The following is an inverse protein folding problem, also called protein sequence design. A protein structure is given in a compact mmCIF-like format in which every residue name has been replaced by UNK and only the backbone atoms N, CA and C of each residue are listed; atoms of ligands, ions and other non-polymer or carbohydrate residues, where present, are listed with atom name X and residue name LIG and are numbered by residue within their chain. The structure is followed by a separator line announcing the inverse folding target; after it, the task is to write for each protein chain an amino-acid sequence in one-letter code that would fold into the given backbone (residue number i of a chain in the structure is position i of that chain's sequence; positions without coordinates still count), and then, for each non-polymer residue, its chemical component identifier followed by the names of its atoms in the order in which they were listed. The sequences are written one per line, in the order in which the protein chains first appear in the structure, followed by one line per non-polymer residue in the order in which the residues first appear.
data_IF_029348591593
#
_entry.id   IF_029348591593
#
_cell.length_a   1.000
_cell.length_b   1.000
_cell.length_c   1.000
_cell.angle_alpha   90.00
_cell.angle_beta   90.00
_cell.angle_gamma   90.00
#
_symmetry.space_group_name_H-M   'P 1'
#
loop_
_entity.id
_entity.type
_entity.pdbx_description
1 polymer ?
#
# COMPACT_ATOMS: atom_id res chain seq x y z
N UNK A 1 -20.88 -19.22 -25.70
CA UNK A 1 -20.97 -20.12 -24.28
C UNK A 1 -19.07 -19.10 -24.10
N UNK A 2 -19.73 -18.17 -22.89
CA UNK A 2 -18.68 -17.13 -22.34
C UNK A 2 -17.96 -17.92 -21.27
N UNK A 3 -16.44 -17.92 -21.67
CA UNK A 3 -15.22 -18.32 -21.04
C UNK A 3 -15.34 -17.58 -19.83
N UNK A 4 -15.86 -17.52 -19.13
CA UNK A 4 -15.44 -16.91 -17.50
C UNK A 4 -14.33 -16.83 -17.10
N UNK A 5 -13.40 -15.99 -17.17
CA UNK A 5 -11.63 -15.79 -16.74
C UNK A 5 -12.14 -15.89 -15.06
N UNK A 6 -11.36 -17.36 -14.80
CA UNK A 6 -11.18 -17.16 -13.25
C UNK A 6 -10.04 -16.28 -13.38
N UNK A 7 -10.37 -15.51 -12.00
CA UNK A 7 -9.73 -14.58 -11.51
C UNK A 7 -8.74 -15.20 -10.11
N UNK A 8 -7.67 -15.33 -10.93
CA UNK A 8 -6.89 -16.39 -9.78
C UNK A 8 -7.02 -15.14 -8.63
N UNK A 9 -6.92 -15.37 -7.18
CA UNK A 9 -6.61 -14.77 -6.36
C UNK A 9 -5.36 -14.11 -5.74
N UNK A 10 -4.95 -12.86 -5.98
CA UNK A 10 -3.50 -12.44 -6.02
C UNK A 10 -2.60 -13.30 -4.74
N UNK A 11 -1.55 -13.50 -5.00
CA UNK A 11 -0.74 -14.21 -4.07
C UNK A 11 -0.60 -13.23 -2.92
N UNK A 12 -0.50 -13.87 -1.20
CA UNK A 12 -0.57 -13.44 -0.09
C UNK A 12 0.18 -12.00 -0.45
N UNK A 13 0.00 -11.05 0.01
CA UNK A 13 1.42 -10.08 0.49
C UNK A 13 2.79 -10.68 1.32
N UNK A 14 2.28 -11.02 2.15
CA UNK A 14 3.16 -11.83 3.02
C UNK A 14 4.59 -12.47 1.87
N UNK A 15 3.88 -13.33 1.36
CA UNK A 15 4.98 -13.84 0.30
C UNK A 15 5.77 -13.01 -0.83
N UNK A 16 4.63 -12.28 -1.40
CA UNK A 16 5.55 -11.59 -2.24
C UNK A 16 6.85 -10.24 -1.65
N UNK A 17 6.11 -9.66 -0.16
CA UNK A 17 7.22 -9.12 0.26
C UNK A 17 8.31 -9.82 1.21
N UNK A 18 8.34 -11.17 1.04
CA UNK A 18 9.12 -11.98 1.95
C UNK A 18 10.20 -12.67 0.51
N UNK A 19 9.61 -12.86 -0.87
CA UNK A 19 10.17 -13.32 -2.41
C UNK A 19 10.93 -11.88 -2.24
N UNK A 20 10.54 -11.24 -2.58
CA UNK A 20 11.11 -9.30 -2.99
C UNK A 20 12.55 -9.69 -1.86
N UNK A 21 12.22 -9.26 -0.92
CA UNK A 21 13.17 -8.83 0.36
C UNK A 21 14.12 -10.00 0.25
N UNK A 22 13.99 -11.40 -0.05
CA UNK A 22 14.85 -12.38 -0.49
C UNK A 22 15.69 -12.63 -1.30
N UNK A 23 15.17 -12.36 -2.55
CA UNK A 23 15.75 -11.89 -3.45
C UNK A 23 16.69 -10.86 -3.33
N UNK A 24 16.52 -9.89 -3.41
CA UNK A 24 16.93 -8.41 -3.19
C UNK A 24 18.24 -8.43 -2.19
N UNK A 25 17.97 -9.19 -0.69
CA UNK A 25 19.26 -9.86 -0.20
C UNK A 25 19.71 -11.00 -0.35
N UNK A 26 19.77 -11.73 -1.49
CA UNK A 26 20.24 -12.54 -1.66
C UNK A 26 21.43 -12.42 -3.15
N UNK A 27 20.76 -11.37 -4.03
CA UNK A 27 21.38 -10.38 -5.07
C UNK A 27 22.25 -9.60 -4.21
N UNK A 28 22.45 -8.74 -3.12
CA UNK A 28 23.49 -7.97 -2.84
C UNK A 28 24.22 -9.41 -2.22
N UNK A 29 24.21 -10.54 -1.75
CA UNK A 29 25.35 -11.35 -1.31
C UNK A 29 26.09 -11.72 -2.12
N UNK A 30 25.65 -12.09 -2.99
CA UNK A 30 25.87 -13.12 -4.77
C UNK A 30 27.03 -11.78 -5.41
N UNK A 31 26.41 -10.60 -5.32
CA UNK A 31 27.32 -8.89 -5.51
C UNK A 31 27.99 -9.25 -4.67
N UNK A 32 27.89 -9.20 -3.45
CA UNK A 32 29.72 -9.17 -2.49
C UNK A 32 30.29 -9.88 -2.36
N UNK A 33 29.94 -11.27 -2.99
CA UNK A 33 30.43 -12.60 -2.70
C UNK A 33 31.71 -12.10 -4.16
N UNK A 34 30.92 -12.00 -5.19
CA UNK A 34 31.58 -11.95 -6.70
C UNK A 34 32.59 -10.60 -6.42
N UNK A 35 32.52 -9.57 -5.70
CA UNK A 35 33.50 -8.16 -5.70
C UNK A 35 34.25 -9.02 -5.01
N UNK A 36 34.29 -9.15 -3.79
CA UNK A 36 35.38 -9.57 -2.93
C UNK A 36 36.18 -10.95 -3.82
N UNK A 37 35.89 -11.85 -4.28
CA UNK A 37 36.06 -12.90 -5.31
C UNK A 37 37.18 -12.11 -6.27
N UNK A 38 36.89 -11.65 -7.22
CA UNK A 38 37.19 -10.52 -8.29
C UNK A 38 38.41 -9.81 -7.58
N UNK A 39 38.21 -8.63 -6.16
CA UNK A 39 39.22 -8.54 -5.73
C UNK A 39 40.56 -9.12 -5.02
N UNK A 40 40.30 -9.67 -4.76
CA UNK A 40 41.34 -10.88 -4.05
C UNK A 40 42.43 -11.13 -5.23
N UNK A 41 41.51 -12.20 -6.78
CA UNK A 41 42.17 -12.31 -7.58
C UNK A 41 43.23 -11.16 -8.29
N UNK A 42 42.27 -10.17 -8.39
CA UNK A 42 43.29 -9.09 -8.60
C UNK A 42 44.71 -8.87 -7.69
N UNK A 43 44.37 -8.76 -6.42
CA UNK A 43 45.34 -8.35 -5.62
C UNK A 43 46.44 -9.27 -5.70
N UNK A 44 46.11 -10.50 -5.37
CA UNK A 44 47.29 -11.58 -6.19
C UNK A 44 47.90 -11.62 -7.21
N UNK A 45 47.47 -11.21 -7.98
CA UNK A 45 47.82 -10.88 -10.23
C UNK A 45 48.80 -9.70 -9.52
N UNK A 46 48.62 -8.53 -8.45
CA UNK A 46 49.78 -7.42 -8.78
C UNK A 46 50.79 -7.69 -7.68
N UNK A 47 50.41 -8.14 -6.48
CA UNK A 47 51.69 -9.16 -5.68
C UNK A 47 52.13 -10.06 -6.29
N UNK A 48 52.11 -10.81 -7.13
CA UNK A 48 52.86 -11.39 -7.91
C UNK A 48 53.91 -10.69 -8.70
N UNK A 49 52.98 -9.99 -9.88
CA UNK A 49 53.78 -8.83 -10.54
C UNK A 49 54.90 -8.18 -9.74
N UNK A 50 54.27 -7.57 -8.55
CA UNK A 50 55.63 -6.95 -7.86
C UNK A 50 56.93 -7.63 -7.75
N UNK A 51 56.60 -8.75 -7.21
CA UNK A 51 57.80 -9.37 -6.89
C UNK A 51 58.23 -9.89 -8.06
N UNK A 52 57.78 -10.54 -9.49
CA UNK A 52 58.31 -10.72 -10.62
C UNK A 52 59.29 -9.26 -11.04
N UNK A 53 58.48 -8.93 -11.00
CA UNK A 53 59.61 -7.11 -11.52
C UNK A 53 60.68 -6.65 -10.55
N UNK A 54 60.66 -6.37 -8.95
CA UNK A 54 61.50 -6.49 -8.48
C UNK A 54 63.06 -7.66 -8.74
N UNK A 55 62.24 -8.75 -9.48
CA UNK A 55 63.62 -9.50 -9.41
C UNK A 55 63.70 -9.68 -10.86
N UNK A 56 62.99 -9.05 -12.01
CA UNK A 56 63.38 -8.72 -13.20
C UNK A 56 64.42 -7.42 -13.39
N UNK A 57 64.08 -5.96 -12.34
CA UNK A 57 65.49 -4.99 -11.99
C UNK A 57 66.44 -5.70 -11.94
N UNK A 58 66.10 -6.43 -10.68
CA UNK A 58 67.50 -6.83 -10.02
C UNK A 58 68.54 -7.78 -11.04
N UNK A 59 68.09 -8.21 -11.85
CA UNK A 59 68.92 -8.75 -13.32
C UNK A 59 68.98 -8.49 -13.77
N UNK A 60 68.40 -7.16 -14.40
CA UNK A 60 68.14 -6.17 -15.74
C UNK A 60 69.75 -5.39 -15.18
N UNK A 61 69.59 -5.15 -14.02
CA UNK A 61 70.94 -4.12 -13.59
C UNK A 61 72.11 -5.01 -13.70
N UNK A 62 71.99 -5.93 -12.66
CA UNK A 62 73.47 -7.58 -12.99
C UNK A 62 73.60 -7.36 -14.79
N UNK A 63 72.71 -7.21 -15.73
CA UNK A 63 73.17 -7.69 -17.20
C UNK A 63 73.56 -6.53 -17.37
N UNK A 64 72.96 -5.25 -17.29
CA UNK A 64 73.68 -3.76 -18.09
C UNK A 64 74.88 -3.61 -17.31
N UNK A 65 75.25 -4.14 -16.54
CA UNK A 65 77.08 -4.28 -15.31
C UNK A 65 78.14 -4.66 -16.40
N UNK A 66 77.23 -5.34 -17.44
CA UNK A 66 78.73 -6.48 -18.04
C UNK A 66 79.31 -7.76 -17.43
N UNK A 67 78.45 -7.83 -16.22
CA UNK A 67 79.31 -9.25 -15.16
C UNK A 67 78.95 -10.38 -16.14
N UNK A 68 78.63 -10.19 -17.03
CA UNK A 68 78.23 -11.98 -17.73
C UNK A 68 78.20 -11.95 -19.10
N UNK A 69 79.61 -12.14 -20.06
CA UNK A 69 79.67 -12.53 -21.03
C UNK A 69 80.25 -13.96 -21.39
N UNK A 70 80.37 -14.89 -20.42
CA UNK A 70 81.01 -15.84 -20.17
C UNK A 70 80.19 -16.83 -19.21
N UNK A 71 80.37 -18.18 -19.27
CA UNK A 71 79.57 -19.23 -18.36
C UNK A 71 81.08 -19.11 -17.51
N UNK A 72 80.71 -18.07 -16.77
CA UNK A 72 81.78 -18.90 -15.73
C UNK A 72 81.41 -18.61 -13.83
N UNK A 73 81.77 -19.75 -13.12
CA UNK A 73 80.83 -20.28 -11.72
C UNK A 73 81.21 -18.70 -11.06
N UNK A 74 82.30 -17.69 -10.88
CA UNK A 74 82.37 -16.51 -10.52
C UNK A 74 81.25 -15.99 -10.53
N UNK A 75 80.54 -15.79 -11.67
CA UNK A 75 79.14 -14.47 -12.58
C UNK A 75 77.81 -15.34 -12.07
N UNK A 76 77.87 -16.72 -12.14
CA UNK A 76 76.77 -17.41 -11.85
C UNK A 76 76.64 -16.97 -9.49
N UNK A 77 77.57 -16.69 -9.23
CA UNK A 77 77.63 -16.74 -7.44
C UNK A 77 77.04 -14.99 -7.76
N UNK A 78 77.50 -14.28 -8.55
CA UNK A 78 76.87 -12.82 -8.09
C UNK A 78 75.67 -12.51 -8.33
N UNK A 79 75.64 -13.55 -9.72
CA UNK A 79 73.87 -13.54 -9.24
C UNK A 79 72.89 -13.94 -8.65
N UNK A 80 73.44 -15.10 -8.08
CA UNK A 80 72.70 -15.74 -6.83
C UNK A 80 72.82 -14.66 -5.83
N UNK A 81 73.68 -14.05 -5.33
CA UNK A 81 73.82 -12.82 -4.16
C UNK A 81 73.05 -12.14 -5.02
N UNK A 82 73.03 -11.43 -5.70
CA UNK A 82 71.41 -10.35 -6.50
C UNK A 82 70.14 -11.05 -6.28
N UNK A 83 70.18 -12.13 -6.52
CA UNK A 83 68.63 -12.98 -6.17
C UNK A 83 68.98 -13.47 -4.56
N UNK A 84 69.54 -13.32 -3.79
CA UNK A 84 69.26 -13.83 -2.66
C UNK A 84 68.17 -12.77 -2.01
N UNK A 85 67.87 -12.06 -2.39
CA UNK A 85 66.47 -11.19 -1.61
C UNK A 85 65.26 -11.36 -2.50
N UNK A 86 65.42 -11.83 -3.87
CA UNK A 86 64.07 -12.45 -4.26
C UNK A 86 63.51 -14.11 -3.76
N UNK A 87 63.35 -14.37 -3.10
CA UNK A 87 62.75 -15.87 -2.27
C UNK A 87 61.92 -15.96 -3.01
N UNK A 88 61.73 -17.29 -3.94
CA UNK A 88 60.61 -17.61 -4.64
C UNK A 88 60.07 -17.56 -5.91
N UNK A 89 61.39 -16.56 -6.50
CA UNK A 89 61.15 -16.42 -8.13
C UNK A 89 62.39 -17.10 -8.29
N UNK A 90 61.96 -18.16 -9.63
CA UNK A 90 63.10 -18.92 -11.08
C UNK A 90 63.19 -17.96 -12.23
N UNK A 91 64.67 -17.83 -11.98
CA UNK A 91 65.04 -17.18 -13.44
C UNK A 91 65.55 -18.14 -14.51
N UNK A 92 65.83 -18.17 -15.42
CA UNK A 92 66.38 -18.49 -16.92
C UNK A 92 67.15 -17.76 -17.75
N UNK A 93 68.38 -17.50 -17.85
CA UNK A 93 69.05 -16.44 -18.80
C UNK A 93 69.52 -17.05 -19.86
N UNK A 94 69.25 -16.82 -21.42
CA UNK A 94 69.91 -17.61 -22.31
C UNK A 94 70.27 -16.69 -23.71
N UNK A 95 71.39 -16.35 -24.09
CA UNK A 95 72.14 -15.84 -24.87
C UNK A 95 71.68 -15.61 -25.95
N UNK A 96 72.07 -14.95 -27.48
CA UNK A 96 70.98 -14.44 -28.34
C UNK A 96 71.26 -15.96 -29.21
N UNK A 97 72.35 -17.22 -29.09
CA UNK A 97 72.17 -18.24 -29.60
C UNK A 97 71.48 -19.46 -29.06
N UNK A 98 70.73 -18.99 -27.89
CA UNK A 98 69.86 -19.72 -27.28
C UNK A 98 70.81 -20.46 -26.14
N UNK A 99 71.99 -19.95 -26.15
CA UNK A 99 72.66 -20.85 -24.96
C UNK A 99 72.40 -20.62 -23.50
N UNK A 100 72.40 -21.48 -22.90
CA UNK A 100 71.71 -21.10 -21.24
C UNK A 100 73.23 -20.76 -20.56
N UNK A 101 72.57 -19.45 -20.17
CA UNK A 101 74.03 -18.65 -18.91
C UNK A 101 73.65 -18.61 -17.76
N UNK A 102 72.34 -19.00 -16.97
CA UNK A 102 72.02 -19.35 -15.77
C UNK A 102 70.77 -19.80 -15.94
N UNK A 103 70.84 -20.37 -14.63
CA UNK A 103 69.33 -21.47 -14.02
C UNK A 103 68.93 -21.37 -12.81
N UNK A 104 68.27 -20.81 -11.90
CA UNK A 104 67.48 -21.47 -10.91
C UNK A 104 67.07 -22.90 -10.77
N UNK A 105 67.84 -23.41 -9.66
CA UNK A 105 67.72 -24.55 -9.72
C UNK A 105 66.06 -24.99 -9.21
N UNK A 106 65.19 -25.35 -10.30
CA UNK A 106 63.89 -25.64 -10.36
C UNK A 106 62.93 -24.36 -11.11
N UNK A 107 62.01 -24.83 -12.02
CA UNK A 107 61.53 -25.93 -12.89
C UNK A 107 62.17 -26.15 -14.42
N UNK A 108 61.56 -26.56 -15.16
CA UNK A 108 61.74 -26.65 -16.51
C UNK A 108 61.15 -25.58 -16.96
N UNK A 109 61.54 -24.44 -17.51
CA UNK A 109 61.07 -23.05 -18.03
C UNK A 109 61.22 -22.79 -19.57
N UNK A 110 61.96 -24.08 -19.98
CA UNK A 110 61.86 -24.42 -21.90
C UNK A 110 60.75 -24.42 -22.28
N UNK A 111 60.05 -24.68 -21.53
CA UNK A 111 58.79 -24.59 -22.01
C UNK A 111 57.89 -23.63 -22.23
N UNK A 112 58.24 -22.49 -21.79
CA UNK A 112 57.64 -21.52 -21.84
C UNK A 112 58.50 -20.10 -22.75
N UNK A 113 59.63 -20.05 -22.74
CA UNK A 113 60.56 -19.43 -23.74
C UNK A 113 60.02 -19.78 -25.23
N UNK A 114 59.49 -21.59 -25.44
CA UNK A 114 59.01 -21.74 -26.51
C UNK A 114 57.95 -21.10 -27.30
N UNK A 115 56.59 -21.02 -25.92
CA UNK A 115 55.08 -20.79 -25.94
C UNK A 115 54.92 -18.89 -25.97
N UNK A 116 55.78 -18.33 -25.34
CA UNK A 116 55.19 -16.98 -25.21
C UNK A 116 56.75 -16.06 -25.67
N UNK A 117 55.81 -15.07 -26.76
CA UNK A 117 56.81 -13.84 -27.14
C UNK A 117 57.71 -12.73 -26.04
N UNK A 118 59.03 -12.48 -26.10
CA UNK A 118 59.75 -12.00 -25.34
C UNK A 118 59.17 -10.27 -25.48
N UNK A 119 58.58 -10.05 -24.01
CA UNK A 119 58.53 -9.00 -24.05
C UNK A 119 59.66 -7.74 -23.51
N UNK A 120 59.94 -6.01 -23.75
CA UNK A 120 60.33 -5.80 -23.31
C UNK A 120 60.15 -5.09 -21.57
N UNK A 121 58.60 -4.69 -21.46
CA UNK A 121 58.06 -4.31 -20.42
C UNK A 121 57.28 -5.45 -19.72
N UNK A 122 57.68 -5.55 -18.75
CA UNK A 122 56.79 -6.64 -17.76
C UNK A 122 55.58 -5.86 -16.66
N UNK A 123 54.18 -6.38 -17.45
CA UNK A 123 52.69 -5.72 -16.84
C UNK A 123 52.27 -6.71 -16.86
N UNK A 124 50.97 -6.57 -16.42
CA UNK A 124 49.84 -7.89 -15.87
C UNK A 124 49.47 -8.56 -17.45
N UNK A 125 49.05 -8.31 -19.09
CA UNK A 125 49.22 -9.10 -19.57
C UNK A 125 50.57 -9.56 -20.51
N UNK A 126 51.97 -9.02 -20.19
CA UNK A 126 52.61 -10.16 -20.14
C UNK A 126 53.02 -11.31 -19.33
N UNK A 127 52.13 -11.54 -17.92
CA UNK A 127 52.57 -12.58 -17.47
C UNK A 127 51.13 -13.35 -17.98
N UNK A 128 51.89 -14.61 -18.26
CA UNK A 128 51.10 -16.47 -18.70
C UNK A 128 51.53 -16.57 -17.20
N UNK A 129 50.41 -18.01 -17.77
CA UNK A 129 49.98 -18.81 -16.85
C UNK A 129 50.28 -20.18 -16.80
N UNK A 130 51.33 -20.94 -16.74
CA UNK A 130 51.45 -22.88 -17.20
C UNK A 130 51.57 -23.26 -15.93
N UNK A 131 51.01 -24.89 -16.54
CA UNK A 131 51.31 -25.79 -15.54
C UNK A 131 52.30 -26.90 -15.44
N UNK A 132 52.83 -27.19 -15.21
CA UNK A 132 54.10 -28.32 -15.05
C UNK A 132 53.21 -29.52 -14.26
N UNK A 133 53.93 -30.99 -14.62
CA UNK A 133 53.43 -32.02 -13.58
C UNK A 133 53.31 -31.57 -12.05
N UNK A 134 53.69 -30.82 -11.31
CA UNK A 134 53.96 -30.74 -10.04
C UNK A 134 53.24 -29.24 -9.65
N UNK A 135 53.61 -28.36 -10.25
CA UNK A 135 53.79 -26.79 -10.05
C UNK A 135 52.92 -26.23 -11.21
N UNK A 136 52.16 -24.92 -10.67
CA UNK A 136 51.32 -24.21 -11.76
C UNK A 136 52.44 -22.75 -11.46
N UNK A 137 52.81 -22.19 -12.06
CA UNK A 137 53.30 -20.98 -12.24
C UNK A 137 52.93 -19.79 -12.98
N UNK A 138 53.25 -18.63 -12.80
CA UNK A 138 53.09 -17.44 -13.10
C UNK A 138 54.25 -16.80 -13.62
N UNK A 139 54.89 -15.97 -14.69
CA UNK A 139 55.42 -15.36 -15.28
C UNK A 139 55.99 -15.13 -16.41
N UNK A 140 57.14 -14.05 -17.03
CA UNK A 140 56.96 -13.60 -18.24
C UNK A 140 58.58 -13.92 -18.94
N UNK A 141 58.49 -13.62 -20.20
CA UNK A 141 59.77 -13.89 -21.18
C UNK A 141 60.02 -12.48 -21.33
N UNK A 142 61.44 -12.42 -20.61
CA UNK A 142 61.45 -10.68 -20.88
C UNK A 142 63.01 -10.53 -22.14
N UNK A 143 63.49 -9.55 -22.71
CA UNK A 143 64.25 -9.60 -23.16
C UNK A 143 65.15 -8.02 -22.82
N UNK A 144 66.46 -8.71 -22.47
CA UNK A 144 67.44 -7.34 -22.46
C UNK A 144 68.75 -7.72 -22.95
N UNK A 145 68.79 -6.11 -24.44
CA UNK A 145 70.00 -6.63 -24.80
C UNK A 145 69.83 -7.49 -26.25
N UNK A 146 70.66 -8.32 -26.09
CA UNK A 146 71.15 -9.62 -26.69
C UNK A 146 70.58 -10.76 -26.08
N UNK A 147 70.14 -10.94 -25.07
CA UNK A 147 69.56 -11.81 -23.81
C UNK A 147 68.04 -11.38 -23.69
N UNK A 148 67.33 -13.27 -23.65
CA UNK A 148 66.03 -13.82 -23.20
C UNK A 148 66.30 -14.48 -21.84
N UNK A 149 65.78 -13.44 -20.77
CA UNK A 149 65.65 -13.47 -19.69
C UNK A 149 63.98 -14.19 -18.93
N UNK A 150 63.75 -15.42 -18.52
CA UNK A 150 62.29 -15.92 -18.18
C UNK A 150 62.13 -15.41 -16.15
N UNK A 151 61.23 -14.88 -15.81
CA UNK A 151 60.86 -14.89 -14.66
C UNK A 151 59.97 -15.15 -14.35
N UNK A 152 59.48 -16.47 -13.45
CA UNK A 152 58.87 -17.03 -12.87
C UNK A 152 58.37 -17.57 -11.50
N UNK A 153 57.36 -17.23 -11.01
CA UNK A 153 56.93 -17.59 -8.96
C UNK A 153 55.93 -18.72 -9.70
N UNK A 154 56.10 -19.36 -8.29
CA UNK A 154 55.13 -20.45 -8.25
C UNK A 154 54.18 -20.41 -7.51
N UNK A 155 52.90 -20.59 -7.99
CA UNK A 155 51.34 -19.93 -7.62
C UNK A 155 51.00 -20.82 -6.86
N UNK A 156 50.98 -22.21 -6.81
CA UNK A 156 50.03 -23.48 -6.10
C UNK A 156 49.57 -22.90 -4.66
N UNK A 157 50.55 -22.19 -3.83
CA UNK A 157 49.75 -21.80 -2.53
C UNK A 157 48.69 -20.71 -3.29
N UNK A 158 48.72 -20.06 -3.86
CA UNK A 158 48.00 -18.86 -4.13
C UNK A 158 46.59 -19.61 -4.42
N UNK A 159 46.76 -20.24 -5.73
CA UNK A 159 45.37 -21.40 -6.32
C UNK A 159 44.46 -22.14 -5.29
N UNK A 160 45.58 -22.80 -4.10
CA UNK A 160 44.70 -23.98 -3.20
C UNK A 160 44.33 -22.59 -2.14
N UNK A 161 44.99 -21.55 -2.04
CA UNK A 161 43.93 -20.53 -1.15
C UNK A 161 42.84 -20.02 -1.59
N UNK A 162 43.35 -19.43 -2.80
CA UNK A 162 42.04 -18.67 -3.93
C UNK A 162 40.85 -19.68 -3.46
N UNK A 163 41.04 -21.07 -4.04
CA UNK A 163 39.90 -22.30 -3.92
C UNK A 163 39.19 -21.85 -2.74
N UNK A 164 40.26 -22.66 -1.80
CA UNK A 164 39.57 -22.94 -0.44
C UNK A 164 38.41 -21.52 0.18
N UNK A 165 39.31 -20.20 0.12
CA UNK A 165 38.25 -18.89 0.00
C UNK A 165 37.10 -18.57 -0.95
N UNK A 166 37.12 -19.22 -2.23
CA UNK A 166 36.16 -19.46 -2.86
C UNK A 166 35.18 -19.91 -2.54
N UNK A 167 35.35 -21.03 -1.83
CA UNK A 167 34.60 -22.43 -1.22
C UNK A 167 34.05 -21.54 -0.19
N UNK A 168 34.74 -21.07 1.06
CA UNK A 168 34.07 -20.55 1.90
C UNK A 168 32.96 -19.55 2.34
N UNK A 169 33.85 -18.10 0.87
CA UNK A 169 32.65 -17.72 0.74
C UNK A 169 31.13 -17.87 0.37
N UNK A 170 31.50 -19.10 -0.96
CA UNK A 170 30.43 -19.30 -1.81
C UNK A 170 29.49 -20.21 -0.30
N UNK A 171 29.96 -20.92 0.24
CA UNK A 171 29.56 -21.52 1.66
C UNK A 171 28.92 -20.60 2.39
N UNK A 172 29.64 -19.84 2.43
CA UNK A 172 28.81 -18.31 3.51
C UNK A 172 28.03 -17.77 2.70
N UNK A 173 27.86 -17.45 1.76
CA UNK A 173 26.68 -17.03 0.67
C UNK A 173 25.33 -17.47 1.01
N UNK A 174 25.54 -18.66 0.65
CA UNK A 174 24.47 -19.31 0.69
C UNK A 174 23.98 -19.91 1.89
N UNK A 175 24.63 -19.78 3.11
CA UNK A 175 24.36 -19.88 4.57
C UNK A 175 23.35 -18.41 4.83
N UNK A 176 23.99 -17.68 4.45
CA UNK A 176 23.43 -15.90 4.80
C UNK A 176 22.49 -15.74 4.44
N UNK A 177 22.46 -16.39 2.71
CA UNK A 177 20.80 -15.82 1.95
C UNK A 177 20.16 -16.82 2.65
N UNK A 178 20.00 -17.95 3.04
CA UNK A 178 18.73 -18.53 3.90
C UNK A 178 18.61 -18.20 5.07
N UNK A 179 19.52 -18.11 5.87
CA UNK A 179 18.98 -17.25 7.01
C UNK A 179 18.12 -15.99 6.77
N UNK A 180 18.50 -15.21 5.78
CA UNK A 180 17.93 -13.87 5.75
C UNK A 180 16.55 -14.05 4.78
N UNK A 181 16.36 -15.10 4.37
CA UNK A 181 15.29 -15.38 3.67
C UNK A 181 14.19 -15.73 4.92
N UNK A 182 14.85 -17.03 6.14
CA UNK A 182 13.87 -17.05 6.95
C UNK A 182 13.31 -16.37 8.29
N UNK A 183 14.67 -15.53 8.43
CA UNK A 183 14.40 -14.62 9.45
C UNK A 183 13.08 -12.98 8.39
N UNK A 184 13.18 -13.01 7.05
CA UNK A 184 12.34 -11.89 6.58
C UNK A 184 11.01 -12.63 6.68
N UNK A 185 11.26 -14.04 6.61
CA UNK A 185 9.76 -14.87 6.63
C UNK A 185 9.14 -15.06 8.05
N UNK A 186 9.65 -14.80 9.15
CA UNK A 186 9.21 -14.67 10.22
C UNK A 186 8.83 -13.36 10.61
N UNK A 187 9.75 -12.34 10.17
CA UNK A 187 9.68 -11.20 10.46
C UNK A 187 8.20 -10.16 9.53
N UNK A 188 8.03 -10.70 8.87
CA UNK A 188 6.64 -10.40 7.92
C UNK A 188 5.46 -11.48 8.56
N UNK A 189 5.81 -12.53 9.26
CA UNK A 189 4.19 -13.15 9.61
C UNK A 189 3.84 -12.42 10.68
N UNK A 190 5.31 -12.14 11.78
CA UNK A 190 4.92 -11.41 13.11
C UNK A 190 4.41 -10.19 12.84
N UNK A 191 5.06 -8.71 11.84
CA UNK A 191 4.49 -8.03 11.68
C UNK A 191 2.84 -7.58 11.02
N UNK A 192 2.79 -8.60 10.50
CA UNK A 192 0.68 -9.02 10.21
C UNK A 192 0.24 -9.81 10.91
N UNK A 193 0.55 -10.21 12.45
CA UNK A 193 -0.24 -10.42 13.13
C UNK A 193 -1.22 -9.72 13.72
N UNK A 194 -0.89 -8.12 14.25
CA UNK A 194 -2.31 -7.49 14.59
C UNK A 194 -3.00 -7.38 13.51
N UNK A 195 -2.84 -6.89 12.10
CA UNK A 195 -3.74 -7.15 11.51
C UNK A 195 -4.71 -8.42 11.20
N UNK A 196 -4.74 -9.62 11.76
CA UNK A 196 -4.82 -11.15 12.00
C UNK A 196 -6.19 -10.79 13.11
N UNK A 197 -4.88 -10.20 14.39
CA UNK A 197 -6.09 -9.89 14.95
C UNK A 197 -7.48 -9.44 15.39
N UNK A 198 -7.52 -7.78 14.66
CA UNK A 198 -8.45 -7.15 14.26
C UNK A 198 -9.25 -7.52 13.56
N UNK A 199 -9.58 -8.39 11.98
CA UNK A 199 -9.12 -8.73 11.38
C UNK A 199 -10.56 -9.85 11.94
N UNK A 200 -9.78 -11.27 12.75
CA UNK A 200 -10.65 -11.93 13.88
C UNK A 200 -11.45 -10.71 14.37
N UNK A 201 -11.89 -10.00 15.57
CA UNK A 201 -12.36 -9.40 16.13
C UNK A 201 -13.25 -8.53 15.35
N UNK A 202 -13.23 -8.19 14.67
CA UNK A 202 -14.12 -7.39 13.30
C UNK A 202 -15.15 -8.61 12.88
N UNK A 203 -14.64 -9.80 12.25
CA UNK A 203 -15.45 -11.45 12.41
C UNK A 203 -16.16 -11.65 13.62
N UNK A 204 -16.22 -11.03 14.48
CA UNK A 204 -16.84 -11.35 15.75
C UNK A 204 -17.99 -10.25 15.75
N UNK A 205 -17.90 -9.48 15.45
CA UNK A 205 -19.08 -8.03 15.71
C UNK A 205 -20.34 -8.25 15.49
N UNK A 206 -21.46 -8.16 16.21
CA UNK A 206 -22.59 -8.49 15.62
C UNK A 206 -23.42 -7.57 15.69
N UNK A 207 -24.90 -7.43 15.39
CA UNK A 207 -25.87 -6.39 15.57
C UNK A 207 -25.93 -5.89 17.23
N UNK A 208 -25.89 -7.13 17.77
CA UNK A 208 -25.92 -7.27 19.34
C UNK A 208 -24.62 -6.80 20.01
N UNK A 209 -23.63 -6.75 19.38
CA UNK A 209 -21.92 -6.35 20.07
C UNK A 209 -21.44 -5.33 19.56
N UNK A 210 -21.94 -4.30 18.53
CA UNK A 210 -21.52 -2.97 17.75
C UNK A 210 -21.03 -1.91 19.11
N UNK A 211 -21.67 -1.95 20.64
CA UNK A 211 -21.01 -1.25 21.95
C UNK A 211 -19.47 -1.39 22.21
N UNK A 212 -18.96 -3.13 21.66
CA UNK A 212 -17.67 -3.18 21.64
C UNK A 212 -16.72 -2.51 20.67
N UNK A 213 -15.92 -1.67 21.12
CA UNK A 213 -15.24 -0.86 20.51
C UNK A 213 -13.77 -1.16 20.07
N UNK A 214 -13.32 -1.04 19.29
CA UNK A 214 -11.55 -1.52 18.92
C UNK A 214 -11.08 -0.19 19.78
N UNK A 215 -9.89 -0.29 20.93
CA UNK A 215 -8.97 -0.01 21.49
C UNK A 215 -7.74 0.72 20.40
N UNK A 216 -7.91 2.28 19.93
CA UNK A 216 -6.76 2.20 19.60
C UNK A 216 -5.20 2.75 19.74
N UNK A 217 -4.99 2.67 21.30
CA UNK A 217 -4.20 2.02 22.06
C UNK A 217 -3.28 0.97 21.69
N UNK A 218 -4.25 -0.24 21.91
CA UNK A 218 -3.83 -1.23 21.52
C UNK A 218 -3.42 -1.90 20.24
N UNK A 219 -2.99 -1.34 19.13
CA UNK A 219 -3.21 -1.19 18.01
C UNK A 219 -1.38 -0.61 17.42
N UNK A 220 -0.75 -0.92 16.46
CA UNK A 220 0.05 -0.69 15.52
C UNK A 220 -0.53 0.53 15.48
N UNK A 221 0.65 1.99 15.18
CA UNK A 221 0.35 3.11 14.90
C UNK A 221 0.05 3.18 13.46
N UNK A 222 0.15 2.37 13.03
CA UNK A 222 -0.50 2.53 11.18
C UNK A 222 -0.91 1.89 10.93
N UNK A 223 -2.04 1.49 11.75
CA UNK A 223 -3.71 0.46 12.17
C UNK A 223 -4.73 1.71 12.57
N UNK A 224 -3.94 2.42 13.56
CA UNK A 224 -5.09 3.32 14.83
C UNK A 224 -6.19 4.22 13.32
N UNK A 225 -5.66 4.49 12.00
CA UNK A 225 -7.14 5.43 11.62
C UNK A 225 -7.95 3.97 11.14
N UNK A 226 -7.30 3.11 10.51
CA UNK A 226 -8.20 2.16 10.10
C UNK A 226 -9.18 1.92 11.46
N UNK A 227 -8.85 1.77 12.37
CA UNK A 227 -9.59 1.42 13.71
C UNK A 227 -10.60 2.30 13.99
N UNK A 228 -10.13 3.81 13.58
CA UNK A 228 -10.98 5.08 14.28
C UNK A 228 -12.17 5.29 13.03
N UNK A 229 -11.43 4.89 11.61
CA UNK A 229 -12.41 4.69 10.65
C UNK A 229 -13.55 3.52 11.09
N UNK A 230 -12.83 2.63 11.35
CA UNK A 230 -13.90 1.23 11.69
C UNK A 230 -14.84 1.71 13.23
N UNK A 231 -14.51 2.49 13.85
CA UNK A 231 -15.26 2.78 15.34
C UNK A 231 -16.28 3.84 14.80
N UNK A 232 -15.68 5.15 13.44
CA UNK A 232 -16.20 5.60 13.06
C UNK A 232 -17.85 5.34 12.44
N UNK A 233 -18.08 4.39 11.53
CA UNK A 233 -18.55 3.61 10.85
C UNK A 233 -19.92 3.07 11.60
N UNK A 234 -19.00 2.09 12.82
CA UNK A 234 -19.93 1.45 14.35
C UNK A 234 -21.08 2.70 14.43
N UNK A 235 -20.45 3.96 15.00
CA UNK A 235 -21.23 4.83 15.79
C UNK A 235 -22.26 5.15 14.44
N UNK A 236 -22.33 5.20 12.98
CA UNK A 236 -22.98 5.85 12.55
C UNK A 236 -24.28 4.81 12.27
N UNK A 237 -23.65 3.51 12.47
CA UNK A 237 -25.07 1.91 12.41
C UNK A 237 -25.77 2.23 14.18
N UNK A 238 -24.93 2.29 14.96
CA UNK A 238 -25.57 2.46 15.83
C UNK A 238 -26.59 3.61 16.26
N UNK A 239 -26.55 4.83 15.83
CA UNK A 239 -27.13 5.88 15.40
C UNK A 239 -28.75 5.75 14.49
N UNK A 240 -28.02 4.64 13.63
CA UNK A 240 -29.08 4.59 12.77
C UNK A 240 -30.52 3.25 13.31
N UNK A 241 -29.44 2.82 13.93
CA UNK A 241 -30.96 1.75 14.66
C UNK A 241 -30.96 2.27 16.16
N UNK A 242 -30.62 3.45 15.95
CA UNK A 242 -31.55 3.95 17.62
C UNK A 242 -32.58 4.54 17.06
N UNK A 243 -32.68 5.06 16.01
CA UNK A 243 -33.42 6.05 15.28
C UNK A 243 -34.33 5.35 14.80
N UNK A 244 -34.50 3.97 13.83
CA UNK A 244 -35.33 3.08 13.51
C UNK A 244 -36.20 2.71 14.62
N UNK A 245 -35.47 2.28 16.02
CA UNK A 245 -36.39 2.25 16.98
C UNK A 245 -36.74 2.93 18.04
N UNK A 246 -36.96 4.02 17.99
CA UNK A 246 -37.18 5.64 18.52
C UNK A 246 -39.21 5.37 17.33
N UNK A 247 -38.56 5.10 16.39
CA UNK A 247 -39.53 5.87 15.08
C UNK A 247 -40.29 4.34 15.35
N UNK A 248 -40.29 3.39 15.55
CA UNK A 248 -40.94 1.86 16.00
C UNK A 248 -41.77 1.85 16.75
N UNK A 249 -40.94 2.78 18.02
CA UNK A 249 -41.86 2.56 19.12
C UNK A 249 -42.94 3.92 18.89
N UNK A 250 -42.56 5.06 18.16
CA UNK A 250 -43.87 6.06 18.67
C UNK A 250 -45.17 5.21 17.47
N UNK A 251 -44.67 5.32 16.51
CA UNK A 251 -45.72 4.52 15.22
C UNK A 251 -46.30 3.10 16.33
N UNK A 252 -45.79 2.20 16.78
CA UNK A 252 -46.79 1.12 17.50
C UNK A 252 -47.83 2.14 18.83
N UNK A 253 -47.01 3.17 18.97
CA UNK A 253 -47.88 3.69 19.99
C UNK A 253 -49.25 4.59 19.39
N UNK A 254 -48.99 5.54 18.91
CA UNK A 254 -49.86 6.68 17.64
C UNK A 254 -50.48 5.08 17.01
N UNK A 255 -50.43 4.18 16.79
CA UNK A 255 -51.55 3.16 16.21
C UNK A 255 -52.31 2.63 16.69
N UNK A 256 -51.71 2.35 18.65
CA UNK A 256 -52.40 1.74 19.70
C UNK A 256 -53.86 2.43 20.16
N UNK A 257 -53.76 3.67 20.09
CA UNK A 257 -54.96 4.19 20.57
C UNK A 257 -55.64 4.33 19.75
N UNK A 258 -56.03 4.76 18.12
CA UNK A 258 -57.30 4.60 17.16
C UNK A 258 -57.60 3.24 16.90
N UNK A 259 -56.78 2.12 17.39
CA UNK A 259 -57.35 0.62 16.76
C UNK A 259 -57.83 0.15 18.51
N UNK A 260 -57.42 1.02 19.69
CA UNK A 260 -58.21 0.81 20.65
C UNK A 260 -59.91 1.59 20.56
N UNK A 261 -59.56 3.02 20.07
CA UNK A 261 -60.91 3.28 19.86
C UNK A 261 -61.99 2.53 18.92
N UNK A 262 -61.34 2.44 17.45
CA UNK A 262 -62.29 1.60 16.89
C UNK A 262 -62.99 -0.02 17.19
N UNK A 263 -62.38 -0.96 17.75
CA UNK A 263 -62.54 -1.93 18.68
C UNK A 263 -63.59 -1.63 19.80
N UNK A 264 -63.21 -0.13 20.81
CA UNK A 264 -64.14 -0.34 21.53
C UNK A 264 -65.50 0.22 20.94
N UNK A 265 -65.55 1.12 20.14
CA UNK A 265 -66.61 1.41 19.30
C UNK A 265 -67.78 0.04 18.50
N UNK A 266 -66.96 -0.87 18.01
CA UNK A 266 -67.67 -1.48 17.64
C UNK A 266 -68.05 -2.36 18.46
N UNK A 267 -67.39 -2.74 19.55
CA UNK A 267 -68.21 -3.68 20.49
C UNK A 267 -69.29 -3.14 21.60
N UNK A 268 -69.11 -1.52 21.70
CA UNK A 268 -70.04 -1.15 21.93
C UNK A 268 -71.85 -0.95 21.06
N UNK A 269 -70.97 -1.04 19.92
CA UNK A 269 -71.90 -1.33 19.02
C UNK A 269 -73.28 -2.33 18.62
N UNK A 270 -71.90 -3.64 19.07
CA UNK A 270 -72.29 -4.92 18.89
C UNK A 270 -73.33 -5.28 20.20
N UNK A 271 -73.32 -4.71 21.55
CA UNK A 271 -73.50 -5.51 22.69
C UNK A 271 -74.81 -5.20 22.90
N UNK A 272 -75.61 -4.41 21.88
CA UNK A 272 -76.97 -4.33 22.59
C UNK A 272 -77.46 -3.72 20.97
N UNK A 273 -79.15 -4.02 20.97
CA UNK A 273 -79.52 -3.12 19.79
C UNK A 273 -79.88 -2.00 19.50
N UNK A 274 -79.33 -1.16 19.01
CA UNK A 274 -79.52 0.09 18.98
C UNK A 274 -80.60 1.31 18.10
N UNK A 275 -81.09 2.39 17.41
CA UNK A 275 -81.62 2.67 16.60
C UNK A 275 -80.26 2.75 15.39
N UNK A 276 -80.93 3.04 14.47
CA UNK A 276 -80.05 2.90 13.06
C UNK A 276 -79.52 4.33 13.18
N UNK A 277 -79.59 5.63 13.75
CA UNK A 277 -78.90 7.20 13.76
C UNK A 277 -77.61 6.83 14.69
N UNK A 278 -77.94 5.91 15.75
CA UNK A 278 -76.71 5.47 16.29
C UNK A 278 -75.87 4.88 16.03
N UNK A 279 -76.02 4.15 14.79
CA UNK A 279 -75.22 3.39 14.31
C UNK A 279 -75.01 4.02 13.26
N UNK A 280 -75.31 4.97 12.88
CA UNK A 280 -74.61 5.80 11.70
C UNK A 280 -73.44 6.71 12.20
N UNK A 281 -73.44 7.02 13.59
CA UNK A 281 -72.99 7.89 14.31
C UNK A 281 -71.58 7.26 14.66
N UNK A 282 -71.27 6.14 15.07
CA UNK A 282 -70.33 5.38 15.24
C UNK A 282 -69.75 4.82 13.97
N UNK A 283 -70.33 4.71 13.16
CA UNK A 283 -69.72 4.32 11.61
C UNK A 283 -69.23 5.36 11.42
N UNK A 284 -69.56 6.56 11.32
CA UNK A 284 -68.74 8.18 11.09
C UNK A 284 -67.65 8.44 11.89
N UNK A 285 -67.48 7.99 13.39
CA UNK A 285 -66.41 8.14 13.91
C UNK A 285 -65.67 7.14 13.97
N UNK A 286 -66.15 5.60 13.56
CA UNK A 286 -64.39 4.65 12.89
C UNK A 286 -64.43 5.24 11.14
N UNK A 287 -64.96 5.63 10.77
CA UNK A 287 -64.71 6.64 9.09
C UNK A 287 -63.30 7.64 9.49
N UNK A 288 -63.62 8.39 10.47
CA UNK A 288 -62.67 9.40 10.78
C UNK A 288 -61.33 9.20 11.44
N UNK A 289 -61.72 7.98 12.40
CA UNK A 289 -60.33 7.37 12.91
C UNK A 289 -59.69 6.73 12.15
N UNK A 290 -60.25 5.89 10.86
CA UNK A 290 -59.67 5.10 9.79
C UNK A 290 -58.83 6.18 9.12
N UNK A 291 -60.11 7.43 8.59
CA UNK A 291 -58.91 8.24 7.95
C UNK A 291 -57.85 9.05 8.53
N UNK A 292 -57.63 9.10 9.80
CA UNK A 292 -56.87 9.57 10.61
C UNK A 292 -55.57 8.67 10.66
N UNK A 293 -55.87 7.28 10.49
CA UNK A 293 -54.84 6.18 10.88
C UNK A 293 -53.69 6.34 9.30
N UNK A 294 -54.91 6.50 7.91
CA UNK A 294 -54.60 6.70 6.37
C UNK A 294 -53.37 7.67 6.36
N UNK A 295 -53.69 8.87 7.34
CA UNK A 295 -52.91 10.23 7.04
C UNK A 295 -52.04 10.03 7.68
N UNK A 296 -51.94 9.47 9.04
CA UNK A 296 -50.31 9.17 9.63
C UNK A 296 -49.69 8.40 8.86
N UNK A 297 -50.32 6.65 8.44
CA UNK A 297 -48.98 6.07 7.49
C UNK A 297 -48.50 6.92 5.93
N UNK A 298 -49.40 7.35 5.60
CA UNK A 298 -49.07 8.48 4.64
C UNK A 298 -48.21 9.40 4.60
N UNK A 299 -48.05 9.94 5.92
CA UNK A 299 -46.86 10.82 6.39
C UNK A 299 -45.52 10.29 6.66
N UNK A 300 -46.12 9.00 7.61
CA UNK A 300 -44.83 7.75 7.93
C UNK A 300 -43.86 7.56 6.89
N UNK A 301 -44.17 7.32 5.83
CA UNK A 301 -44.31 6.60 4.48
C UNK A 301 -43.40 8.27 3.84
N UNK A 302 -43.86 9.08 3.63
CA UNK A 302 -43.09 10.40 3.47
C UNK A 302 -41.83 10.61 4.35
N UNK A 303 -42.19 10.87 4.93
CA UNK A 303 -40.69 10.96 6.00
C UNK A 303 -39.61 9.79 5.75
N UNK A 304 -40.02 8.89 5.62
CA UNK A 304 -39.25 7.72 5.54
C UNK A 304 -38.13 7.72 4.01
N UNK A 305 -39.06 8.42 3.04
CA UNK A 305 -38.81 8.95 1.63
C UNK A 305 -37.62 10.00 1.45
N UNK A 306 -38.24 10.75 2.49
CA UNK A 306 -37.33 12.48 2.23
C UNK A 306 -36.19 12.07 3.53
N UNK A 307 -36.21 11.03 4.67
CA UNK A 307 -34.57 10.65 4.57
C UNK A 307 -33.52 9.84 3.73
N UNK A 308 -34.23 9.34 2.83
CA UNK A 308 -33.44 8.84 1.68
C UNK A 308 -32.66 9.71 0.45
N UNK A 309 -34.25 10.78 0.16
CA UNK A 309 -33.94 11.07 -0.90
C UNK A 309 -33.12 12.74 -0.72
N UNK A 310 -32.58 12.58 0.24
CA UNK A 310 -30.93 14.09 0.33
C UNK A 310 -30.51 13.91 -1.15
N UNK A 311 -30.66 13.06 -1.65
CA UNK A 311 -29.78 13.18 -3.13
C UNK A 311 -30.79 14.09 -4.13
N UNK A 312 -30.26 15.16 -3.99
CA UNK A 312 -30.80 16.37 -5.30
C UNK A 312 -31.99 15.94 -6.50
N UNK A 313 -32.71 16.02 -5.77
CA UNK A 313 -34.24 16.04 -6.73
C UNK A 313 -33.93 17.98 -7.60
N UNK A 314 -34.61 17.27 -9.01
CA UNK A 314 -34.45 18.46 -10.36
C UNK A 314 -35.24 20.01 -9.69
N UNK A 315 -34.15 20.60 -9.14
CA UNK A 315 -34.01 21.99 -8.69
C UNK A 315 -34.65 22.72 -9.89
N UNK A 316 -36.30 22.90 -9.87
CA UNK A 316 -37.13 23.96 -11.05
C UNK A 316 -36.94 25.71 -9.98
N UNK A 317 -37.10 26.23 -11.09
CA UNK A 317 -37.06 27.56 -10.68
C UNK A 317 -38.70 27.76 -10.00
N UNK A 318 -38.58 28.30 -8.75
CA UNK A 318 -40.39 27.79 -8.18
C UNK A 318 -40.65 29.09 -8.16
N UNK A 319 -42.04 30.09 -8.47
CA UNK A 319 -42.39 31.31 -8.34
C UNK A 319 -43.33 30.96 -7.41
N UNK A 320 -42.56 31.75 -5.77
CA UNK A 320 -43.09 31.16 -4.47
C UNK A 320 -44.71 32.22 -4.49
N UNK A 321 -44.39 33.46 -4.74
CA UNK A 321 -45.98 33.97 -5.06
C UNK A 321 -47.17 33.11 -5.30
N UNK A 322 -46.77 32.65 -6.58
CA UNK A 322 -47.84 31.89 -7.35
C UNK A 322 -48.31 30.55 -6.63
N UNK A 323 -47.20 30.07 -6.25
CA UNK A 323 -47.53 28.98 -5.37
C UNK A 323 -48.47 29.06 -4.07
N UNK A 324 -47.99 30.12 -3.65
CA UNK A 324 -48.47 30.75 -2.41
C UNK A 324 -50.14 31.15 -2.69
N UNK A 325 -50.40 31.93 -3.47
CA UNK A 325 -51.85 32.27 -3.40
C UNK A 325 -52.22 31.28 -4.04
N UNK A 326 -51.68 30.03 -5.18
CA UNK A 326 -52.64 28.96 -5.47
C UNK A 326 -52.71 27.43 -4.45
N UNK A 327 -52.05 28.04 -3.49
CA UNK A 327 -52.48 27.65 -1.95
C UNK A 327 -53.70 28.20 -1.02
N UNK A 328 -53.73 29.32 -1.18
CA UNK A 328 -54.68 30.36 -0.26
C UNK A 328 -55.99 29.97 -1.30
N UNK A 329 -55.61 29.43 -2.40
CA UNK A 329 -57.17 29.58 -3.21
C UNK A 329 -57.77 28.36 -2.65
N UNK A 330 -56.70 27.10 -2.48
CA UNK A 330 -57.29 25.86 -2.37
C UNK A 330 -57.96 25.88 -1.19
N UNK A 331 -57.33 26.17 -0.49
CA UNK A 331 -57.83 26.37 1.21
C UNK A 331 -58.58 27.39 1.52
N UNK A 332 -58.99 28.07 0.70
CA UNK A 332 -60.27 29.49 1.17
C UNK A 332 -61.80 28.65 1.53
N UNK A 333 -62.32 27.57 0.58
CA UNK A 333 -63.59 26.91 1.04
C UNK A 333 -63.53 26.79 2.27
N UNK A 334 -62.65 26.19 2.66
CA UNK A 334 -62.51 25.85 4.39
C UNK A 334 -62.30 26.64 5.30
N UNK A 335 -61.51 27.85 5.42
CA UNK A 335 -61.47 28.54 5.82
C UNK A 335 -63.02 29.74 5.69
N UNK A 336 -63.71 29.73 4.80
CA UNK A 336 -64.59 30.17 5.28
C UNK A 336 -65.67 29.59 6.32
N UNK A 337 -65.72 28.23 5.93
CA UNK A 337 -66.23 27.64 6.50
C UNK A 337 -66.45 27.80 8.01
N UNK A 338 -65.06 28.05 8.54
CA UNK A 338 -64.33 28.30 9.61
C UNK A 338 -64.71 29.84 10.26
N UNK A 339 -65.01 30.33 8.99
CA UNK A 339 -64.77 32.27 9.20
C UNK A 339 -63.19 32.86 9.18
N UNK A 340 -62.60 32.19 8.90
CA UNK A 340 -61.15 32.69 8.98
C UNK A 340 -60.62 33.25 7.52
N UNK A 341 -60.34 34.19 7.84
CA UNK A 341 -59.92 35.27 6.68
C UNK A 341 -58.24 34.65 6.42
N UNK A 342 -57.64 34.17 5.15
CA UNK A 342 -56.33 34.11 4.43
C UNK A 342 -55.75 35.15 3.78
N UNK A 343 -54.85 36.13 4.15
CA UNK A 343 -54.41 36.98 3.57
C UNK A 343 -52.94 36.69 3.16
N UNK A 344 -52.45 37.21 2.36
CA UNK A 344 -50.86 37.23 1.60
C UNK A 344 -50.35 38.53 1.55
N UNK A 345 -48.93 38.69 1.99
CA UNK A 345 -48.56 39.98 2.53
C UNK A 345 -47.03 39.84 1.89
N UNK A 346 -46.33 41.09 1.17
CA UNK A 346 -45.25 40.72 0.31
C UNK A 346 -44.52 40.09 -0.56
N UNK A 347 -43.60 39.86 -1.02
CA UNK A 347 -43.58 39.24 -2.27
C UNK A 347 -42.13 38.94 -2.75
N UNK A 348 -41.39 38.04 -2.85
CA UNK A 348 -40.79 37.39 -2.75
C UNK A 348 -39.97 36.44 -4.51
N UNK A 349 -38.74 36.47 -4.82
CA UNK A 349 -38.59 35.87 -6.28
C UNK A 349 -38.47 34.49 -6.29
N UNK A 350 -37.81 34.10 -7.43
CA UNK A 350 -38.38 32.80 -7.58
C UNK A 350 -37.23 31.89 -7.14
N UNK A 351 -36.97 30.25 -6.44
CA UNK A 351 -36.39 29.96 -5.77
C UNK A 351 -36.42 28.30 -6.39
N UNK A 352 -34.97 28.01 -6.28
CA UNK A 352 -34.40 26.55 -7.19
C UNK A 352 -35.26 25.67 -6.02
N UNK A 353 -35.92 24.64 -6.31
CA UNK A 353 -36.37 23.72 -5.11
C UNK A 353 -37.43 23.03 -5.65
N UNK A 354 -37.85 21.57 -5.31
CA UNK A 354 -38.52 20.58 -4.87
C UNK A 354 -40.13 21.47 -5.01
N UNK A 355 -40.55 21.67 -5.46
CA UNK A 355 -42.06 22.43 -5.47
C UNK A 355 -43.20 21.43 -5.23
N UNK A 356 -43.13 20.27 -5.05
CA UNK A 356 -44.17 19.25 -4.56
C UNK A 356 -44.29 19.22 -2.70
N UNK A 357 -42.44 19.11 -2.47
CA UNK A 357 -42.36 19.34 -0.98
C UNK A 357 -42.06 20.84 -0.32
N UNK A 358 -42.30 21.67 -1.28
CA UNK A 358 -42.70 23.13 -0.78
C UNK A 358 -43.85 23.49 -0.40
N UNK A 359 -44.80 23.15 -1.18
CA UNK A 359 -46.44 22.82 -1.46
C UNK A 359 -46.85 22.14 -0.20
N UNK A 360 -46.42 20.55 -0.14
CA UNK A 360 -46.57 20.13 1.33
C UNK A 360 -46.23 21.22 2.73
N UNK A 361 -45.26 21.29 2.90
CA UNK A 361 -45.00 21.83 3.87
C UNK A 361 -46.03 23.35 4.32
N UNK A 362 -45.61 23.70 2.89
CA UNK A 362 -46.89 25.03 3.32
C UNK A 362 -48.50 24.76 3.25
N UNK A 363 -48.54 23.93 3.26
CA UNK A 363 -50.10 22.82 3.18
C UNK A 363 -50.31 22.66 4.38
N UNK A 364 -49.20 21.98 5.39
CA UNK A 364 -49.17 21.82 6.63
C UNK A 364 -49.11 22.90 7.38
N UNK A 365 -48.37 23.89 7.07
CA UNK A 365 -48.66 25.34 7.73
C UNK A 365 -49.47 25.87 8.39
N UNK A 366 -50.32 25.82 7.05
CA UNK A 366 -51.91 26.90 6.25
C UNK A 366 -52.87 25.96 6.92
N UNK A 367 -52.63 24.70 7.30
CA UNK A 367 -54.02 23.85 7.56
C UNK A 367 -53.61 23.43 8.92
N UNK A 368 -53.07 23.55 10.12
CA UNK A 368 -52.11 24.11 11.20
C UNK A 368 -53.16 25.47 11.51
N UNK A 369 -52.34 26.61 10.89
CA UNK A 369 -52.82 28.00 10.85
C UNK A 369 -54.73 28.22 11.07
N UNK A 370 -55.05 27.05 9.94
CA UNK A 370 -56.96 27.40 10.08
C UNK A 370 -57.32 26.73 11.32
N UNK A 371 -56.89 25.77 11.16
CA UNK A 371 -57.10 24.69 12.43
C UNK A 371 -57.43 25.50 13.38
N UNK A 372 -56.26 26.32 14.18
CA UNK A 372 -56.19 26.64 15.56
C UNK A 372 -56.42 28.37 15.85
N UNK A 373 -56.98 29.04 14.77
CA UNK A 373 -57.63 30.55 14.51
C UNK A 373 -59.11 30.48 14.62
N UNK A 374 -59.51 31.53 15.44
CA UNK A 374 -60.69 31.44 16.13
C UNK A 374 -61.56 31.93 15.19
N UNK A 375 -62.84 31.94 15.14
CA UNK A 375 -63.73 32.55 14.07
C UNK A 375 -64.05 33.97 14.63
N UNK A 376 -63.44 34.87 12.77
CA UNK A 376 -63.89 36.23 12.77
C UNK A 376 -62.17 36.82 12.52
N UNK A 377 -61.29 36.18 12.67
CA UNK A 377 -59.43 36.20 13.12
C UNK A 377 -59.08 35.56 11.56
N UNK A 378 -57.60 36.15 11.30
CA UNK A 378 -56.82 36.06 10.15
C UNK A 378 -55.87 35.37 10.02
N UNK A 379 -55.68 34.26 9.60
CA UNK A 379 -54.63 34.03 9.31
C UNK A 379 -52.99 34.63 8.24
N UNK A 380 -52.31 35.37 8.48
CA UNK A 380 -51.44 35.85 7.08
C UNK A 380 -50.25 35.00 7.10
N UNK A 381 -50.16 35.08 5.14
CA UNK A 381 -48.78 34.28 5.20
C UNK A 381 -47.56 35.43 4.81
N UNK A 382 -46.59 36.02 4.97
CA UNK A 382 -46.18 36.69 4.74
C UNK A 382 -44.57 36.28 4.03
N UNK A 383 -43.91 36.96 2.96
CA UNK A 383 -43.27 36.79 2.00
C UNK A 383 -42.36 37.86 2.55
N UNK A 384 -40.92 37.79 2.54
CA UNK A 384 -40.20 38.86 2.69
C UNK A 384 -38.57 37.80 2.09
N UNK A 385 -37.83 38.90 1.43
CA UNK A 385 -36.31 38.50 0.36
C UNK A 385 -34.97 39.56 1.20
N UNK A 386 -34.28 38.80 1.84
CA UNK A 386 -32.72 38.82 2.27
C UNK A 386 -32.09 39.19 0.70
N UNK A 387 -30.64 39.99 0.58
CA UNK A 387 -29.91 39.19 0.03
C UNK A 387 -29.65 37.51 -0.22
N UNK A 388 -29.50 36.89 0.89
CA UNK A 388 -29.21 35.49 0.69
C UNK A 388 -30.36 34.56 0.97
N UNK A 389 -31.15 34.88 1.67
CA UNK A 389 -32.60 34.34 1.55
C UNK A 389 -33.75 34.66 1.51
N UNK A 390 -35.26 33.68 1.51
CA UNK A 390 -36.36 33.88 1.34
C UNK A 390 -36.96 33.31 2.57
N UNK A 391 -37.40 34.59 3.25
CA UNK A 391 -38.51 34.48 4.06
C UNK A 391 -39.99 34.58 4.45
N UNK A 392 -40.66 33.09 4.46
CA UNK A 392 -42.06 32.77 4.41
C UNK A 392 -42.59 32.54 6.02
N UNK A 393 -43.50 33.24 6.23
CA UNK A 393 -43.91 33.42 7.74
C UNK A 393 -45.11 33.01 7.61
N UNK A 394 -46.00 32.17 8.37
CA UNK A 394 -47.63 31.65 8.84
C UNK A 394 -47.72 32.12 9.77
N UNK A 395 -48.48 33.07 10.18
CA UNK A 395 -48.67 33.62 11.39
C UNK A 395 -50.17 33.46 11.75
N UNK A 396 -51.01 32.81 13.14
CA UNK A 396 -52.01 33.32 13.49
C UNK A 396 -52.16 34.18 14.90
N UNK A 397 -53.02 34.46 15.26
CA UNK A 397 -53.42 35.60 16.37
C UNK A 397 -53.16 35.17 17.48
#
# INVERSE_FOLDING_TARGET
MGIEKRTRRPTSLAVRVTVFVGLATTAMFLLSAWSIEHSIERHFARMDLAELRAAWASVDAALRSDRISTPNPAQSQGLADAMAGSHGVSIVIRNADGRLLYKTITPDLDALVRQVPATANLNLDALHIWRTSHHVYRGAVLRSGDKTVVVATAIDFHLQYLRKLQNALWAGTLIASLISVLVAGLAVRQGHAPLRRISARMREMTTERLHTRLDPAHVPIELADLVAAFNAMLTRIEQGFARLRHVSADIAHELRTPVTNLRTQTQVALSKARDVDAYREILYSNLEELEHMSAMIGDMLFLAQAEQSSVRRDASGIDLNAEICGLLDYFEAWAEDRGVRLELGGQAGKVDGDREMLRRALSNLIANAIRYTQHGQSVHVRLSQDERWVKIEVCNP
#
